data_IF_955582773987
#
_entry.id   IF_955582773987
#
_cell.length_a   1.000
_cell.length_b   1.000
_cell.length_c   1.000
_cell.angle_alpha   90.00
_cell.angle_beta   90.00
_cell.angle_gamma   90.00
#
_symmetry.space_group_name_H-M   'P 1'
#
loop_
_entity.id
_entity.type
_entity.pdbx_description
1 polymer ?
#
# COMPACT_ATOMS: atom_id res chain seq x y z
N UNK A 1 -13.79 6.07 -5.57
CA UNK A 1 -12.96 7.35 -4.85
C UNK A 1 -11.59 7.69 -4.59
N UNK A 2 -11.18 8.15 -5.61
CA UNK A 2 -10.20 9.10 -6.11
C UNK A 2 -8.91 9.89 -4.75
N UNK A 3 -7.81 10.13 -4.90
CA UNK A 3 -7.43 10.65 -3.87
C UNK A 3 -7.98 12.45 -3.55
N UNK A 4 -8.51 13.02 -4.31
CA UNK A 4 -9.09 14.11 -4.35
C UNK A 4 -10.07 13.61 -3.48
N UNK A 5 -11.15 12.94 -3.74
CA UNK A 5 -11.85 12.67 -2.66
C UNK A 5 -11.57 11.79 -1.57
N UNK A 6 -10.75 11.14 -1.33
CA UNK A 6 -10.31 10.96 0.41
C UNK A 6 -9.72 12.20 0.86
N UNK A 7 -8.95 13.63 0.36
CA UNK A 7 -8.45 14.51 0.25
C UNK A 7 -9.83 15.31 1.24
N UNK A 8 -10.79 15.79 0.50
CA UNK A 8 -12.11 16.10 0.87
C UNK A 8 -12.49 15.62 1.85
N UNK A 9 -12.97 14.05 2.09
CA UNK A 9 -13.72 13.57 3.38
C UNK A 9 -12.70 13.69 4.94
N UNK A 10 -11.28 14.03 4.30
CA UNK A 10 -10.65 14.19 5.48
C UNK A 10 -10.38 15.64 6.22
N UNK A 11 -10.47 16.60 5.43
CA UNK A 11 -11.07 17.81 5.92
C UNK A 11 -12.06 18.23 6.30
N UNK A 12 -13.42 17.41 6.04
CA UNK A 12 -14.39 17.43 6.79
C UNK A 12 -14.47 16.39 8.26
N UNK A 13 -13.97 15.70 8.38
CA UNK A 13 -13.58 14.82 9.47
C UNK A 13 -13.03 15.02 10.32
N UNK A 14 -11.46 15.71 9.68
CA UNK A 14 -10.67 16.43 10.15
C UNK A 14 -10.81 17.99 10.85
N UNK A 15 -11.65 18.62 10.29
CA UNK A 15 -11.99 19.99 10.19
C UNK A 15 -10.74 20.94 9.99
N UNK A 16 -10.34 20.69 8.71
CA UNK A 16 -9.32 21.12 8.06
C UNK A 16 -9.64 21.79 6.73
N UNK A 17 -9.13 22.97 6.81
CA UNK A 17 -8.95 23.44 5.15
C UNK A 17 -8.52 22.16 3.87
N UNK A 18 -9.08 22.85 3.14
CA UNK A 18 -8.69 21.98 1.65
C UNK A 18 -7.34 22.00 1.50
N UNK A 19 -6.54 23.03 2.09
CA UNK A 19 -4.95 23.15 1.45
C UNK A 19 -4.39 21.76 2.51
N UNK A 20 -4.98 22.49 3.71
CA UNK A 20 -4.15 21.66 5.02
C UNK A 20 -4.20 19.83 5.02
N UNK A 21 -5.66 19.83 4.55
CA UNK A 21 -5.75 18.40 4.27
C UNK A 21 -5.13 17.73 3.46
N UNK A 22 -5.07 18.45 1.95
CA UNK A 22 -4.35 18.44 1.18
C UNK A 22 -2.61 17.55 1.06
N UNK A 23 -2.32 18.42 2.17
CA UNK A 23 -0.79 18.26 2.53
C UNK A 23 -0.77 17.42 3.45
N UNK A 24 -1.33 17.00 4.61
CA UNK A 24 -1.74 16.17 5.73
C UNK A 24 -1.77 14.87 4.66
N UNK A 25 -2.48 14.54 4.03
CA UNK A 25 -2.92 13.46 3.13
C UNK A 25 -1.20 12.74 2.24
N UNK A 26 -0.84 14.09 1.74
CA UNK A 26 0.47 13.72 0.68
C UNK A 26 1.22 13.38 2.06
N UNK A 27 1.50 13.53 2.99
CA UNK A 27 2.62 13.69 3.96
C UNK A 27 2.44 12.19 4.69
N UNK A 28 1.02 11.52 4.87
CA UNK A 28 0.72 10.45 5.20
C UNK A 28 1.53 9.44 3.88
N UNK A 29 1.45 9.42 2.46
CA UNK A 29 1.56 8.57 1.86
C UNK A 29 2.59 8.63 1.45
N UNK A 30 3.49 9.71 1.62
CA UNK A 30 4.98 9.79 1.27
C UNK A 30 5.90 9.23 2.46
N UNK A 31 5.12 9.66 3.28
CA UNK A 31 6.20 8.95 4.57
C UNK A 31 6.16 7.48 4.11
N UNK A 32 4.90 6.46 4.08
CA UNK A 32 4.69 5.33 3.51
C UNK A 32 5.50 4.72 2.83
N UNK A 33 5.53 5.65 1.83
CA UNK A 33 6.15 5.32 0.63
C UNK A 33 8.32 5.56 0.64
N UNK A 34 8.37 6.19 1.56
CA UNK A 34 9.36 6.51 2.16
C UNK A 34 10.25 5.16 3.14
N UNK A 35 9.44 4.53 4.23
CA UNK A 35 9.30 3.80 4.77
C UNK A 35 9.68 2.11 4.28
N UNK A 36 9.01 2.35 3.16
CA UNK A 36 8.86 0.90 1.95
C UNK A 36 10.05 1.15 1.41
N UNK A 37 10.48 2.24 0.60
CA UNK A 37 11.65 2.29 0.08
C UNK A 37 12.90 1.33 0.94
N UNK A 38 12.95 2.30 2.36
CA UNK A 38 13.97 1.76 3.03
C UNK A 38 13.68 0.12 4.01
N UNK A 39 12.81 -0.63 3.09
CA UNK A 39 12.33 -1.25 3.77
C UNK A 39 11.42 -1.97 5.34
N UNK A 40 10.92 -0.79 5.61
CA UNK A 40 10.36 -0.58 7.37
C UNK A 40 9.03 -0.71 6.74
N UNK A 41 8.33 -1.58 7.52
CA UNK A 41 7.05 -1.80 7.93
C UNK A 41 6.12 -0.42 8.22
N UNK A 42 5.24 -0.41 7.89
CA UNK A 42 4.53 0.58 8.79
C UNK A 42 3.12 0.44 9.30
N UNK A 43 3.10 -0.01 10.50
CA UNK A 43 1.76 -0.55 11.66
C UNK A 43 0.91 0.60 11.83
N UNK A 44 -0.11 0.57 10.77
CA UNK A 44 -1.61 1.26 11.08
C UNK A 44 -2.26 0.48 12.71
N UNK A 45 -1.99 0.59 13.51
CA UNK A 45 -2.99 -0.22 14.53
C UNK A 45 -4.17 0.00 14.72
N UNK A 46 -5.02 -1.10 14.02
CA UNK A 46 -6.54 -1.26 13.78
C UNK A 46 -7.12 -1.15 12.41
N UNK A 47 -5.99 -1.07 11.38
CA UNK A 47 -6.71 -0.59 10.51
C UNK A 47 -5.35 -2.23 9.32
N UNK A 48 -4.17 -2.12 9.69
CA UNK A 48 -3.28 -2.96 8.82
C UNK A 48 -1.94 -2.55 8.94
N UNK A 49 -0.90 -3.21 8.05
CA UNK A 49 -0.10 -2.94 7.91
C UNK A 49 0.97 -2.88 6.31
N UNK A 50 1.79 -1.79 6.04
CA UNK A 50 2.02 -1.59 4.82
C UNK A 50 3.22 -2.34 4.98
N UNK A 51 4.13 -2.95 4.12
CA UNK A 51 5.21 -4.10 4.00
C UNK A 51 5.58 -4.33 2.24
N UNK A 52 6.92 -4.78 2.49
CA UNK A 52 7.61 -4.69 1.11
C UNK A 52 7.45 -6.61 0.98
N UNK A 53 7.09 -7.10 0.27
CA UNK A 53 6.91 -8.77 -0.13
C UNK A 53 8.53 -8.94 -0.54
N UNK A 54 9.30 -9.67 -0.75
CA UNK A 54 9.81 -10.31 -1.09
C UNK A 54 10.15 -11.61 -2.08
N UNK A 55 9.85 -11.81 -2.94
CA UNK A 55 10.42 -12.84 -4.07
C UNK A 55 10.94 -13.23 -4.63
N UNK A 56 11.82 -14.64 -4.37
CA UNK A 56 13.19 -14.99 -4.63
C UNK A 56 13.04 -15.43 -6.44
N UNK A 57 13.93 -14.84 -6.71
CA UNK A 57 14.47 -15.76 -8.74
C UNK A 57 13.83 -17.42 -8.57
N UNK A 58 13.11 -16.93 -9.88
CA UNK A 58 12.58 -19.06 -9.67
C UNK A 58 12.66 -18.86 -11.55
N UNK A 59 12.56 -20.45 -11.59
CA UNK A 59 12.21 -20.72 -12.83
C UNK A 59 10.84 -20.76 -13.17
N UNK A 60 10.57 -20.76 -14.54
CA UNK A 60 8.82 -20.70 -15.22
C UNK A 60 8.88 -20.74 -16.26
N UNK A 61 8.21 -21.02 -17.10
CA UNK A 61 7.89 -21.50 -17.99
C UNK A 61 7.26 -20.52 -19.09
N UNK A 62 7.34 -20.08 -20.71
CA UNK A 62 6.46 -18.96 -21.56
C UNK A 62 5.54 -20.05 -21.87
N UNK A 63 4.01 -19.24 -21.61
CA UNK A 63 3.34 -20.02 -22.18
C UNK A 63 2.84 -20.50 -23.57
N UNK A 64 3.37 -19.45 -24.25
CA UNK A 64 3.43 -19.71 -25.59
C UNK A 64 4.83 -20.48 -26.30
N UNK A 65 5.37 -20.88 -26.02
CA UNK A 65 6.83 -21.08 -26.62
C UNK A 65 6.74 -22.41 -25.45
N UNK A 66 6.74 -22.72 -24.36
CA UNK A 66 6.98 -24.20 -23.11
C UNK A 66 8.68 -23.96 -22.94
N UNK A 67 9.12 -22.54 -23.41
CA UNK A 67 11.36 -22.52 -23.10
C UNK A 67 10.62 -22.27 -21.56
N UNK A 68 12.13 -22.29 -20.85
CA UNK A 68 11.98 -22.13 -19.40
C UNK A 68 12.78 -20.44 -19.74
N UNK A 69 12.12 -19.87 -18.51
CA UNK A 69 12.82 -18.78 -18.41
C UNK A 69 12.63 -18.26 -16.89
N UNK A 70 13.50 -17.83 -16.85
CA UNK A 70 14.10 -17.02 -15.52
C UNK A 70 13.67 -15.87 -14.87
N UNK A 71 12.31 -16.04 -13.99
CA UNK A 71 11.77 -15.10 -13.67
C UNK A 71 12.99 -14.41 -12.35
N UNK A 72 13.24 -13.12 -12.62
CA UNK A 72 13.99 -12.46 -11.67
C UNK A 72 13.25 -12.42 -10.13
N UNK A 73 14.17 -11.91 -9.08
CA UNK A 73 13.59 -11.79 -7.76
C UNK A 73 12.70 -10.09 -8.02
N UNK A 74 12.29 -10.18 -6.82
CA UNK A 74 11.09 -8.92 -6.69
C UNK A 74 10.98 -8.16 -5.98
N UNK A 75 10.81 -6.93 -5.12
CA UNK A 75 10.22 -6.88 -4.00
C UNK A 75 9.26 -5.64 -4.14
N UNK A 76 8.07 -6.18 -3.62
CA UNK A 76 6.98 -5.64 -4.52
C UNK A 76 6.25 -4.86 -2.86
N UNK A 77 5.69 -3.52 -2.81
CA UNK A 77 4.90 -3.18 -2.33
C UNK A 77 3.67 -4.13 -1.72
N UNK A 78 3.42 -3.97 -0.55
CA UNK A 78 1.62 -4.35 -0.07
C UNK A 78 1.09 -4.06 1.13
N UNK A 79 0.39 -5.00 1.09
CA UNK A 79 -0.82 -4.17 2.02
C UNK A 79 -1.41 -5.39 3.01
N UNK A 80 -1.22 -5.63 4.61
CA UNK A 80 -2.21 -6.84 4.97
C UNK A 80 -3.27 -6.06 5.70
N UNK A 81 -4.10 -6.15 5.52
CA UNK A 81 -5.25 -5.98 6.59
C UNK A 81 -5.17 -6.06 7.66
N UNK A 82 -5.68 -5.44 8.62
CA UNK A 82 -5.86 -5.74 10.08
C UNK A 82 -6.99 -6.39 10.63
N UNK A 83 -7.02 -6.76 11.62
CA UNK A 83 -8.50 -8.08 12.07
C UNK A 83 -9.72 -6.79 11.88
N UNK A 84 -9.64 -5.52 12.47
CA UNK A 84 -10.54 -4.85 12.06
C UNK A 84 -11.35 -4.34 11.25
N UNK A 85 -10.11 -4.02 10.03
CA UNK A 85 -11.08 -4.19 8.60
C UNK A 85 -11.26 -4.89 8.18
N UNK A 86 -10.62 -6.20 8.34
CA UNK A 86 -11.47 -7.20 7.48
C UNK A 86 -13.29 -7.15 8.07
N UNK A 87 -13.53 -7.15 9.10
CA UNK A 87 -14.10 -7.46 9.82
C UNK A 87 -15.05 -6.49 9.02
N UNK A 88 -14.84 -4.92 9.31
CA UNK A 88 -15.85 -4.03 8.79
C UNK A 88 -16.35 -4.09 7.13
N UNK A 89 -15.14 -4.94 6.75
CA UNK A 89 -15.63 -5.35 5.12
C UNK A 89 -16.32 -6.41 4.83
N UNK A 90 -16.17 -7.17 5.60
CA UNK A 90 -16.88 -8.75 5.65
C UNK A 90 -18.73 -8.54 5.83
N UNK A 91 -18.67 -7.68 6.72
CA UNK A 91 -20.19 -7.25 7.21
C UNK A 91 -21.32 -7.04 6.36
#
# INVERSE_FOLDING_TARGET
>A
MTKADLVAQVAKRANLTSKASKDAVNAVFDTVADALKNREKVVVTGFGTFLVRHRASRKGRNPQTGAEIQIPASDTPGFSAGKRLKKIVKS
#
